data_IF_607062553908
#
_entry.id   IF_607062553908
#
_cell.length_a   1.000
_cell.length_b   1.000
_cell.length_c   1.000
_cell.angle_alpha   90.00
_cell.angle_beta   90.00
_cell.angle_gamma   90.00
#
_symmetry.space_group_name_H-M   'P 1'
#
loop_
_entity.id
_entity.type
_entity.pdbx_description
1 polymer ?
#
# COMPACT_ATOMS: atom_id res chain seq x y z
N UNK A 1 -34.92 -45.48 25.43
CA UNK A 1 -33.48 -44.99 24.87
C UNK A 1 -32.93 -43.59 24.74
N UNK A 2 -34.04 -42.40 25.26
CA UNK A 2 -32.89 -41.42 24.67
C UNK A 2 -31.81 -40.50 25.63
N UNK A 3 -32.12 -41.35 27.05
CA UNK A 3 -30.90 -40.92 28.12
C UNK A 3 -29.41 -40.70 27.94
N UNK A 4 -29.11 -41.65 27.35
CA UNK A 4 -27.77 -41.80 26.66
C UNK A 4 -27.45 -41.28 25.85
N UNK A 5 -28.14 -40.50 24.66
CA UNK A 5 -27.86 -39.66 23.50
C UNK A 5 -27.83 -38.47 24.03
N UNK A 6 -28.76 -37.88 24.89
CA UNK A 6 -29.02 -36.61 25.70
C UNK A 6 -27.82 -36.27 26.88
N UNK A 7 -27.31 -36.97 27.35
CA UNK A 7 -25.94 -36.95 28.41
C UNK A 7 -24.77 -36.50 27.93
N UNK A 8 -24.65 -37.61 26.34
CA UNK A 8 -23.49 -37.12 25.46
C UNK A 8 -23.45 -35.89 24.61
N UNK A 9 -24.82 -35.56 24.42
CA UNK A 9 -24.97 -34.42 24.00
C UNK A 9 -24.61 -32.95 24.47
N UNK A 10 -25.54 -33.00 25.66
CA UNK A 10 -25.37 -31.65 27.01
C UNK A 10 -23.41 -32.24 26.87
N UNK A 11 -22.86 -33.21 27.03
CA UNK A 11 -21.21 -33.07 27.87
C UNK A 11 -20.78 -32.64 26.30
N UNK A 12 -20.96 -32.85 25.09
CA UNK A 12 -20.56 -31.77 23.86
C UNK A 12 -20.85 -30.58 23.93
N UNK A 13 -22.17 -30.40 24.18
CA UNK A 13 -22.21 -28.55 24.19
C UNK A 13 -21.64 -27.54 25.36
N UNK A 14 -21.38 -28.54 26.71
CA UNK A 14 -20.74 -28.05 27.67
C UNK A 14 -19.31 -27.75 27.42
N UNK A 15 -18.21 -29.08 26.38
CA UNK A 15 -17.10 -28.72 26.02
C UNK A 15 -16.99 -27.62 24.98
N UNK A 16 -17.98 -27.62 24.09
CA UNK A 16 -17.60 -26.46 23.08
C UNK A 16 -17.92 -25.44 23.89
N UNK A 17 -19.04 -25.15 24.83
CA UNK A 17 -19.15 -23.82 25.61
C UNK A 17 -17.60 -23.24 25.76
N UNK A 18 -17.13 -24.12 26.91
CA UNK A 18 -15.44 -24.20 27.09
C UNK A 18 -14.18 -23.73 26.27
N UNK A 19 -14.36 -24.24 25.10
CA UNK A 19 -13.80 -24.08 24.28
C UNK A 19 -14.20 -22.93 23.49
N UNK A 20 -14.74 -22.69 23.25
CA UNK A 20 -15.54 -21.11 22.71
C UNK A 20 -15.11 -19.69 23.60
N UNK A 21 -15.46 -20.02 25.02
CA UNK A 21 -14.89 -19.05 25.99
C UNK A 21 -13.57 -19.08 26.24
N UNK A 22 -12.82 -19.66 26.24
CA UNK A 22 -11.42 -19.80 25.97
C UNK A 22 -11.15 -19.04 25.01
N UNK A 23 -11.34 -19.60 24.24
CA UNK A 23 -10.85 -19.07 22.68
C UNK A 23 -11.33 -17.42 22.83
N UNK A 24 -12.66 -17.25 22.99
CA UNK A 24 -13.12 -15.68 23.14
C UNK A 24 -12.20 -14.54 24.15
N UNK A 25 -11.64 -15.41 25.02
CA UNK A 25 -11.18 -14.68 26.19
C UNK A 25 -9.04 -14.60 25.21
N UNK A 26 -9.02 -15.57 24.94
CA UNK A 26 -7.19 -15.42 24.18
C UNK A 26 -7.55 -14.42 23.61
N UNK A 27 -8.81 -14.22 22.37
CA UNK A 27 -9.02 -13.28 21.31
C UNK A 27 -8.94 -11.91 21.91
N UNK A 28 -9.35 -11.39 22.70
CA UNK A 28 -9.68 -10.65 23.82
C UNK A 28 -8.03 -9.96 24.05
N UNK A 29 -7.81 -10.75 24.37
CA UNK A 29 -6.14 -10.60 24.98
C UNK A 29 -4.93 -10.37 24.06
N UNK A 30 -5.51 -10.98 23.11
CA UNK A 30 -4.47 -11.01 21.81
C UNK A 30 -4.87 -9.33 20.98
N UNK A 31 -6.23 -9.10 20.71
CA UNK A 31 -6.40 -8.32 20.29
C UNK A 31 -5.39 -6.74 20.02
N UNK A 32 -5.28 -6.56 21.68
CA UNK A 32 -4.26 -4.99 21.63
C UNK A 32 -3.17 -5.01 21.14
N UNK A 33 -2.19 -6.76 21.20
CA UNK A 33 -1.35 -7.34 20.24
C UNK A 33 -1.22 -6.98 19.25
N UNK A 34 -2.50 -7.49 18.57
CA UNK A 34 -2.71 -7.31 17.01
C UNK A 34 -2.34 -6.12 16.68
N UNK A 35 -3.19 -5.27 16.97
CA UNK A 35 -3.04 -3.55 16.56
C UNK A 35 -1.86 -3.37 16.68
N UNK A 36 -1.33 -3.06 18.02
CA UNK A 36 0.22 -2.55 18.03
C UNK A 36 0.93 -2.89 16.86
N UNK A 37 0.80 -4.54 16.19
CA UNK A 37 2.18 -5.21 15.42
C UNK A 37 1.32 -4.53 14.02
N UNK A 38 0.11 -4.77 13.78
CA UNK A 38 -0.02 -4.15 12.49
C UNK A 38 -0.13 -2.31 12.64
N UNK A 39 -0.17 -1.26 13.51
CA UNK A 39 0.60 -0.05 13.29
C UNK A 39 1.54 -0.13 13.32
N UNK A 40 2.68 -0.66 14.12
CA UNK A 40 4.44 -0.80 13.89
C UNK A 40 5.01 -1.63 12.31
N UNK A 41 3.96 -1.84 11.41
CA UNK A 41 4.11 -2.68 10.71
C UNK A 41 3.62 -1.76 8.96
N UNK A 42 2.57 -1.00 9.54
CA UNK A 42 2.10 0.24 8.40
C UNK A 42 3.21 1.25 9.15
N UNK A 43 3.50 1.50 9.75
CA UNK A 43 4.47 2.95 9.99
C UNK A 43 5.89 2.48 9.82
N UNK A 44 6.54 0.83 9.65
CA UNK A 44 7.66 0.82 8.80
C UNK A 44 7.07 0.98 7.37
N UNK A 45 6.71 0.46 6.79
CA UNK A 45 6.29 0.74 5.39
C UNK A 45 6.52 1.54 5.06
N UNK A 46 5.50 2.91 5.43
CA UNK A 46 5.70 4.40 5.93
C UNK A 46 7.36 4.79 5.56
N UNK A 47 7.66 4.87 6.66
CA UNK A 47 9.14 5.57 6.49
C UNK A 47 10.02 4.71 5.73
N UNK A 48 9.84 3.60 5.07
CA UNK A 48 10.80 2.66 4.10
C UNK A 48 10.43 3.74 3.02
N UNK A 49 9.50 4.51 2.86
CA UNK A 49 9.21 5.41 1.44
C UNK A 49 9.51 7.09 1.60
N UNK A 50 9.51 7.28 2.74
CA UNK A 50 9.56 9.06 3.42
C UNK A 50 11.27 9.10 3.96
N UNK A 51 12.15 10.18 3.14
CA UNK A 51 13.29 10.50 3.91
C UNK A 51 13.46 10.74 5.25
N UNK A 52 13.81 10.69 6.04
CA UNK A 52 14.07 11.18 7.48
C UNK A 52 13.37 10.13 8.30
N UNK A 53 12.87 9.04 8.54
CA UNK A 53 11.91 8.47 9.61
C UNK A 53 10.84 9.41 9.99
N UNK A 54 10.24 9.92 9.21
CA UNK A 54 9.07 11.51 9.55
C UNK A 54 7.96 10.79 9.77
N UNK A 55 7.97 9.03 9.20
CA UNK A 55 6.09 8.53 9.53
C UNK A 55 5.84 8.24 11.15
N UNK A 56 4.95 8.52 11.64
CA UNK A 56 4.57 8.45 12.96
C UNK A 56 3.26 8.29 13.14
N UNK A 57 2.11 8.54 14.28
CA UNK A 57 0.76 7.94 14.14
C UNK A 57 -0.01 9.64 14.06
N UNK A 58 0.10 10.27 13.98
CA UNK A 58 -0.29 11.30 13.32
C UNK A 58 -0.02 11.88 12.09
N UNK A 59 0.75 10.96 10.86
CA UNK A 59 0.65 10.89 9.55
C UNK A 59 -0.42 9.69 9.12
N UNK A 60 -0.87 8.50 10.10
CA UNK A 60 -2.42 7.87 9.63
C UNK A 60 -3.31 8.63 9.91
N UNK A 61 -3.41 10.11 10.79
CA UNK A 61 -4.68 10.04 10.76
C UNK A 61 -4.75 11.49 9.98
N UNK A 62 -3.81 11.62 9.28
CA UNK A 62 -3.82 12.87 8.23
C UNK A 62 -3.83 11.96 6.78
N UNK A 63 -4.96 11.62 6.57
CA UNK A 63 -5.45 11.13 5.68
C UNK A 63 -6.78 10.73 5.11
N UNK A 64 -6.72 10.77 3.12
CA UNK A 64 -8.07 11.13 3.13
C UNK A 64 -7.97 10.07 1.52
N UNK A 65 -9.10 9.60 1.92
CA UNK A 65 -9.84 8.35 0.46
C UNK A 65 -10.08 9.15 -0.60
N UNK A 66 -9.05 8.14 -2.20
CA UNK A 66 -9.18 8.92 -3.30
C UNK A 66 -9.96 8.12 -4.43
N UNK A 67 -10.79 8.28 -4.89
CA UNK A 67 -11.00 7.47 -6.22
C UNK A 67 -10.94 8.20 -7.12
N UNK A 68 -9.70 7.45 -8.00
CA UNK A 68 -9.23 7.83 -8.87
C UNK A 68 -8.72 6.40 -9.97
N UNK A 69 -9.84 5.79 -10.70
CA UNK A 69 -9.66 4.27 -11.28
C UNK A 69 -8.43 4.72 -12.47
N UNK A 70 -8.45 5.75 -13.55
CA UNK A 70 -7.33 5.89 -14.31
C UNK A 70 -6.11 6.29 -13.60
N UNK A 71 -5.93 7.06 -12.85
CA UNK A 71 -4.73 7.51 -11.69
C UNK A 71 -4.26 6.12 -10.91
N UNK A 72 -5.09 5.81 -10.05
CA UNK A 72 -4.65 5.14 -8.89
C UNK A 72 -4.49 3.24 -9.50
N UNK A 73 -5.54 3.12 -9.95
CA UNK A 73 -5.84 1.69 -11.18
C UNK A 73 -6.56 1.05 -9.99
N UNK A 74 -7.87 1.14 -9.83
CA UNK A 74 -8.69 0.81 -9.02
C UNK A 74 -10.01 1.85 -9.01
N UNK A 75 -11.25 0.98 -8.81
CA UNK A 75 -12.91 1.94 -8.94
C UNK A 75 -12.50 1.91 -7.42
N UNK A 76 -12.06 1.11 -6.10
CA UNK A 76 -12.53 1.48 -5.28
C UNK A 76 -11.59 2.28 -4.67
N UNK A 77 -11.89 3.70 -3.59
CA UNK A 77 -11.09 4.86 -2.72
C UNK A 77 -9.48 4.23 -2.41
N UNK A 78 -9.23 4.65 -2.05
CA UNK A 78 -7.32 4.42 -1.73
C UNK A 78 -6.65 5.52 -1.20
N UNK A 79 -5.98 5.37 0.16
CA UNK A 79 -5.54 6.10 1.12
C UNK A 79 -4.71 6.84 0.78
N UNK A 80 -4.66 8.21 0.57
CA UNK A 80 -3.51 9.29 0.50
C UNK A 80 -2.88 9.76 1.63
N UNK A 81 -1.92 9.43 2.30
CA UNK A 81 -1.58 10.10 3.69
C UNK A 81 -0.89 11.40 3.33
N UNK A 82 -0.80 12.17 4.61
CA UNK A 82 -0.37 13.52 3.90
C UNK A 82 0.81 14.35 5.12
N UNK A 83 1.70 14.34 4.45
CA UNK A 83 2.94 14.27 5.77
C UNK A 83 3.31 15.83 5.64
N UNK A 84 2.73 16.83 6.86
CA UNK A 84 2.26 17.87 7.15
C UNK A 84 3.91 18.27 7.91
N UNK A 85 4.57 19.34 7.54
CA UNK A 85 5.27 20.27 8.67
C UNK A 85 5.02 21.87 8.75
N UNK A 86 4.95 21.84 9.55
CA UNK A 86 4.56 23.66 9.85
C UNK A 86 2.92 23.87 9.00
N UNK A 87 2.09 22.85 9.22
CA UNK A 87 0.66 22.81 8.51
C UNK A 87 0.72 22.62 7.15
N UNK A 88 1.97 22.61 6.39
CA UNK A 88 2.54 22.79 4.93
C UNK A 88 2.26 21.25 4.59
N UNK A 89 1.99 21.19 3.56
CA UNK A 89 2.14 19.42 2.74
C UNK A 89 3.21 18.97 2.11
N UNK A 90 4.08 18.77 2.63
CA UNK A 90 5.35 18.37 2.66
C UNK A 90 5.39 17.21 1.59
N UNK A 91 5.05 16.36 1.84
CA UNK A 91 4.76 14.55 0.92
C UNK A 91 3.30 14.33 1.21
N UNK A 92 3.07 13.33 -0.29
CA UNK A 92 2.01 13.24 0.09
C UNK A 92 2.45 11.34 -0.08
N UNK A 93 1.53 10.52 0.53
CA UNK A 93 2.10 8.95 1.00
C UNK A 93 0.44 7.97 0.01
N UNK A 94 0.66 7.60 -1.18
CA UNK A 94 -0.78 7.45 -1.95
C UNK A 94 -0.53 5.70 -2.07
N UNK A 95 -1.47 5.02 -1.71
CA UNK A 95 -1.66 3.75 -1.76
C UNK A 95 -2.28 3.73 -3.40
N UNK A 96 -1.23 3.10 -4.33
CA UNK A 96 -1.69 3.00 -5.63
C UNK A 96 -1.30 1.21 -6.41
N UNK A 97 -2.76 1.17 -7.31
CA UNK A 97 -2.29 -0.15 -7.78
C UNK A 97 -1.78 -0.43 -9.03
N UNK A 98 -1.18 -1.01 -9.52
CA UNK A 98 -0.64 -1.22 -11.11
C UNK A 98 -1.73 -2.83 -12.03
N UNK A 99 -2.79 -2.24 -11.91
CA UNK A 99 -3.65 -3.28 -12.77
C UNK A 99 -2.96 -4.16 -13.71
N UNK A 100 -2.13 -4.06 -14.68
CA UNK A 100 -1.06 -4.36 -15.78
C UNK A 100 -0.45 -4.85 -15.35
N UNK A 101 0.03 -6.12 -14.05
CA UNK A 101 0.96 -6.63 -13.81
C UNK A 101 0.57 -8.13 -14.75
N UNK A 102 1.95 -8.51 -14.77
CA UNK A 102 1.91 -10.33 -15.77
C UNK A 102 1.13 -10.86 -15.27
N UNK A 103 1.12 -11.46 -13.46
CA UNK A 103 0.03 -12.27 -12.88
C UNK A 103 -1.17 -11.47 -11.87
N UNK A 104 -1.55 -10.12 -12.00
CA UNK A 104 -2.38 -9.63 -12.14
C UNK A 104 -2.03 -8.38 -10.83
N UNK A 105 -2.76 -8.03 -9.98
CA UNK A 105 -2.53 -6.73 -9.63
C UNK A 105 -1.47 -6.83 -8.47
N UNK A 106 -0.43 -5.21 -9.16
CA UNK A 106 0.60 -4.90 -8.08
C UNK A 106 0.02 -3.89 -7.16
N UNK A 107 -0.24 -4.33 -6.11
CA UNK A 107 -0.55 -2.93 -4.93
C UNK A 107 0.83 -2.21 -4.85
N UNK A 108 0.77 -1.13 -4.40
CA UNK A 108 2.14 -0.12 -4.36
C UNK A 108 1.67 1.24 -3.30
N UNK A 109 2.75 1.36 -2.92
CA UNK A 109 2.94 2.71 -2.28
C UNK A 109 3.92 3.09 -2.32
N UNK A 110 3.24 4.58 -2.70
CA UNK A 110 4.32 5.63 -3.33
C UNK A 110 4.30 7.20 -2.58
N UNK A 111 5.48 7.48 -2.15
CA UNK A 111 5.66 8.42 -1.39
C UNK A 111 6.01 10.12 -2.64
N UNK A 112 5.54 11.18 -2.39
CA UNK A 112 5.79 11.94 -3.38
C UNK A 112 5.43 13.25 -2.84
N UNK A 113 6.15 14.48 -3.75
CA UNK A 113 6.37 15.84 -3.22
C UNK A 113 4.89 16.25 -3.66
N UNK A 114 4.43 17.62 -3.44
CA UNK A 114 3.53 18.30 -3.91
C UNK A 114 4.46 18.91 -5.63
N UNK A 115 5.51 19.12 -5.52
CA UNK A 115 6.27 19.74 -7.04
C UNK A 115 6.40 18.16 -8.19
N UNK A 116 5.95 17.31 -7.81
CA UNK A 116 5.72 15.70 -8.49
C UNK A 116 7.39 14.95 -8.19
N UNK A 117 8.01 15.45 -7.51
CA UNK A 117 9.20 14.63 -6.71
C UNK A 117 9.17 13.12 -6.73
N UNK A 118 8.95 12.04 -6.77
CA UNK A 118 9.22 10.73 -6.28
C UNK A 118 9.97 10.76 -4.78
N UNK A 119 9.39 10.21 -3.61
CA UNK A 119 10.66 10.55 -2.74
C UNK A 119 11.07 8.85 -2.45
N UNK A 120 10.31 7.98 -2.51
CA UNK A 120 10.41 6.69 -2.77
C UNK A 120 8.72 5.89 -3.21
N UNK A 121 8.86 4.22 -3.17
CA UNK A 121 8.50 3.50 -3.31
C UNK A 121 8.43 2.70 -3.05
N UNK A 122 7.12 1.44 -2.49
CA UNK A 122 7.32 -0.26 -1.84
C UNK A 122 6.19 -0.73 -2.82
N UNK A 123 6.47 -2.19 -2.88
CA UNK A 123 5.27 -3.17 -3.48
C UNK A 123 5.00 -3.45 -1.63
N UNK A 124 3.58 -3.64 -1.80
CA UNK A 124 2.51 -3.97 -0.92
C UNK A 124 2.62 -5.11 -0.71
N UNK A 125 1.81 -6.10 -2.14
CA UNK A 125 1.65 -7.21 -2.53
C UNK A 125 1.29 -7.21 -3.88
N UNK A 126 1.72 -8.69 -4.36
CA UNK A 126 1.87 -8.95 -6.17
C UNK A 126 1.57 -9.98 -6.26
N UNK A 127 1.43 -10.84 -7.63
CA UNK A 127 1.66 -12.01 -7.92
C UNK A 127 2.34 -12.84 -8.78
N UNK A 128 3.57 -11.89 -9.23
CA UNK A 128 4.72 -12.07 -10.29
C UNK A 128 5.10 -13.29 -9.71
N UNK A 129 5.91 -14.06 -10.78
CA UNK A 129 6.57 -14.99 -11.03
C UNK A 129 8.47 -14.88 -10.29
N UNK A 130 8.34 -15.46 -9.41
CA UNK A 130 9.67 -15.31 -8.19
C UNK A 130 10.66 -16.22 -8.78
N UNK A 131 12.02 -14.58 -8.96
CA UNK A 131 13.10 -15.14 -9.70
C UNK A 131 13.30 -14.16 -10.95
N UNK A 132 11.86 -14.02 -11.72
CA UNK A 132 11.59 -13.13 -12.67
C UNK A 132 11.27 -11.73 -12.61
N UNK A 133 9.61 -11.24 -12.22
CA UNK A 133 9.11 -10.48 -11.92
C UNK A 133 8.69 -9.82 -10.40
N UNK A 134 9.52 -10.94 -9.71
CA UNK A 134 9.76 -10.35 -7.88
C UNK A 134 10.47 -9.62 -7.90
N UNK A 135 11.68 -9.16 -8.96
CA UNK A 135 12.59 -8.10 -8.28
C UNK A 135 12.00 -6.67 -8.28
N UNK A 136 11.04 -6.38 -8.31
CA UNK A 136 10.27 -5.03 -8.04
C UNK A 136 10.24 -5.42 -6.32
N UNK A 137 10.42 -6.13 -5.78
CA UNK A 137 10.28 -6.17 -4.07
C UNK A 137 11.62 -5.81 -3.80
N UNK A 138 12.12 -4.76 -3.24
CA UNK A 138 12.97 -4.04 -2.29
C UNK A 138 13.95 -5.50 -1.95
N UNK A 139 13.72 -5.86 -1.51
CA UNK A 139 14.11 -7.31 -0.44
C UNK A 139 15.21 -8.02 -1.80
N UNK A 140 14.74 -8.08 -2.94
CA UNK A 140 15.17 -8.56 -4.10
C UNK A 140 16.05 -8.17 -4.85
N UNK A 141 15.85 -7.09 -4.89
CA UNK A 141 16.51 -5.91 -5.84
C UNK A 141 16.12 -4.41 -5.40
N UNK A 142 17.60 -3.49 -5.96
CA UNK A 142 17.16 -2.28 -5.27
C UNK A 142 16.87 -1.28 -6.88
N UNK A 143 15.85 -2.42 -7.87
CA UNK A 143 15.20 -1.40 -8.69
C UNK A 143 14.16 -0.24 -8.66
N UNK A 144 13.38 -1.00 -7.54
CA UNK A 144 12.08 -0.20 -6.58
C UNK A 144 13.01 1.25 -6.43
N UNK A 145 14.26 1.30 -6.06
CA UNK A 145 14.53 2.25 -5.54
C UNK A 145 14.96 3.37 -6.71
N UNK A 146 15.20 2.96 -7.98
CA UNK A 146 16.04 3.96 -8.99
C UNK A 146 14.58 5.17 -9.37
N UNK A 147 12.86 5.15 -8.45
CA UNK A 147 12.38 5.90 -8.69
C UNK A 147 12.53 7.38 -8.06
N UNK A 148 13.26 6.88 -6.73
CA UNK A 148 13.51 8.31 -5.69
C UNK A 148 14.42 9.14 -6.58
N UNK A 149 13.71 10.30 -6.02
CA UNK A 149 14.66 11.81 -6.97
C UNK A 149 13.99 11.92 -8.15
N UNK A 150 13.03 11.23 -8.74
CA UNK A 150 12.70 11.26 -9.98
C UNK A 150 11.60 12.18 -9.99
N UNK A 151 11.46 13.35 -10.79
CA UNK A 151 9.99 13.91 -11.00
C UNK A 151 9.33 13.44 -11.83
N UNK A 152 7.97 13.74 -11.63
CA UNK A 152 6.94 13.51 -12.73
C UNK A 152 6.23 14.69 -13.14
N UNK A 153 6.69 14.85 -14.47
CA UNK A 153 5.26 16.15 -14.95
C UNK A 153 4.73 15.42 -16.24
N UNK A 154 3.87 16.23 -16.68
CA UNK A 154 2.66 16.00 -17.91
C UNK A 154 3.44 16.07 -18.87
N UNK A 155 4.86 16.42 -18.90
CA UNK A 155 5.70 16.42 -19.61
C UNK A 155 7.11 15.73 -20.36
N UNK A 156 7.19 14.79 -19.20
CA UNK A 156 8.16 14.07 -18.92
C UNK A 156 7.51 12.44 -19.08
N UNK A 157 6.13 11.85 -19.65
CA UNK A 157 5.71 11.31 -19.62
C UNK A 157 6.28 9.89 -20.45
N UNK A 158 7.04 10.30 -21.52
CA UNK A 158 7.69 8.97 -22.44
C UNK A 158 9.05 9.35 -21.95
N UNK A 159 9.58 9.72 -20.99
CA UNK A 159 10.90 9.12 -20.01
C UNK A 159 10.03 8.17 -18.96
N UNK A 160 8.88 8.14 -18.61
CA UNK A 160 8.96 6.97 -17.87
C UNK A 160 7.84 5.90 -18.43
N UNK A 161 9.00 5.58 -18.86
CA UNK A 161 9.05 4.30 -19.57
C UNK A 161 9.82 3.37 -18.69
N UNK A 162 10.23 2.02 -19.25
CA UNK A 162 11.26 0.95 -19.28
C UNK A 162 11.99 1.09 -20.86
N UNK A 163 13.40 1.16 -20.65
CA UNK A 163 14.40 1.44 -21.54
C UNK A 163 14.10 1.14 -23.16
N UNK A 164 13.37 -0.54 -22.69
CA UNK A 164 13.17 -1.14 -23.73
C UNK A 164 11.89 -0.21 -24.91
N UNK A 165 11.44 0.48 -24.20
CA UNK A 165 10.56 1.28 -24.52
C UNK A 165 10.71 2.83 -25.03
N UNK A 166 11.69 2.87 -25.15
CA UNK A 166 12.61 4.49 -24.80
C UNK A 166 12.51 5.35 -23.33
N UNK A 167 11.95 4.88 -22.37
CA UNK A 167 12.05 5.45 -21.00
C UNK A 167 13.39 5.66 -20.16
N UNK A 168 13.35 5.49 -19.24
CA UNK A 168 14.54 5.83 -18.53
C UNK A 168 15.25 4.75 -17.52
N UNK A 169 13.68 3.41 -16.98
CA UNK A 169 13.60 2.77 -16.14
C UNK A 169 14.42 1.14 -16.78
N UNK A 170 15.00 0.44 -16.01
CA UNK A 170 15.75 -0.88 -16.64
C UNK A 170 14.41 -1.92 -16.89
N UNK A 171 14.24 -2.37 -17.89
CA UNK A 171 13.54 -3.86 -17.48
C UNK A 171 14.08 -4.91 -17.23
N UNK A 172 13.27 -5.81 -16.27
CA UNK A 172 14.01 -7.15 -16.29
C UNK A 172 13.58 -8.33 -17.65
N UNK A 173 14.99 -8.90 -17.65
CA UNK A 173 15.38 -9.88 -18.58
C UNK A 173 14.23 -11.15 -18.83
N UNK A 174 13.44 -11.17 -19.77
CA UNK A 174 12.27 -12.14 -19.96
C UNK A 174 10.87 -11.68 -18.99
N UNK A 175 10.69 -10.99 -18.29
CA UNK A 175 9.74 -10.08 -17.79
C UNK A 175 9.34 -8.80 -17.88
N UNK A 176 9.65 -8.21 -19.18
CA UNK A 176 8.93 -6.68 -19.60
C UNK A 176 8.00 -6.13 -18.91
N UNK A 177 6.56 -7.06 -18.94
CA UNK A 177 5.42 -6.68 -18.40
C UNK A 177 5.34 -5.94 -17.24
N UNK A 178 6.05 -6.56 -16.27
CA UNK A 178 6.07 -6.24 -14.78
C UNK A 178 6.40 -4.69 -14.47
N UNK A 179 7.80 -4.20 -15.02
CA UNK A 179 8.37 -3.07 -14.62
C UNK A 179 7.48 -1.96 -15.37
N UNK A 180 7.43 -2.47 -16.60
CA UNK A 180 6.32 -1.52 -17.13
C UNK A 180 5.04 -1.13 -16.22
N UNK A 181 4.16 -2.52 -16.26
CA UNK A 181 3.19 -1.57 -15.23
C UNK A 181 3.40 -1.15 -13.75
N UNK A 182 4.78 -1.56 -12.90
CA UNK A 182 5.15 -0.51 -12.02
C UNK A 182 5.85 1.13 -12.34
N UNK A 183 6.34 1.07 -13.50
CA UNK A 183 6.50 2.27 -13.96
C UNK A 183 5.47 3.40 -13.75
N UNK A 184 4.71 2.75 -15.05
CA UNK A 184 3.16 3.34 -15.18
C UNK A 184 2.74 3.98 -13.51
N UNK A 185 1.87 2.75 -13.14
CA UNK A 185 1.21 3.35 -11.51
C UNK A 185 2.25 4.24 -10.52
N UNK A 186 3.50 4.49 -11.08
CA UNK A 186 4.39 5.50 -10.00
C UNK A 186 4.06 6.78 -10.59
N UNK A 187 4.04 6.65 -11.88
CA UNK A 187 3.81 8.35 -12.93
C UNK A 187 2.83 8.43 -12.15
N UNK A 188 1.08 7.81 -12.89
CA UNK A 188 0.01 7.97 -12.48
C UNK A 188 0.07 8.82 -11.08
N UNK A 189 0.59 7.92 -10.19
CA UNK A 189 0.31 8.41 -8.91
C UNK A 189 0.94 9.86 -8.11
N UNK A 190 2.53 10.24 -9.05
CA UNK A 190 2.90 11.54 -9.10
C UNK A 190 1.78 12.33 -9.56
N UNK A 191 1.29 11.93 -10.78
CA UNK A 191 0.70 12.84 -11.92
C UNK A 191 -0.87 13.33 -11.24
N UNK A 192 -1.73 12.72 -10.38
CA UNK A 192 -2.46 12.82 -9.21
C UNK A 192 -1.66 14.01 -8.57
N UNK A 193 -1.00 13.91 -7.45
CA UNK A 193 -0.36 14.82 -6.65
C UNK A 193 -0.17 16.39 -7.87
N UNK A 194 0.40 16.22 -9.18
CA UNK A 194 -0.16 17.43 -9.54
C UNK A 194 -0.98 17.93 -10.20
N UNK A 195 -1.94 17.13 -11.17
CA UNK A 195 -3.10 17.09 -11.27
C UNK A 195 -4.35 17.99 -10.06
N UNK A 196 -4.22 17.35 -9.26
CA UNK A 196 -5.32 17.71 -7.82
C UNK A 196 -4.36 18.49 -6.89
N UNK A 197 -4.04 19.13 -6.85
CA UNK A 197 -3.42 20.56 -5.43
C UNK A 197 -4.39 20.59 -4.39
N UNK A 198 -5.77 20.45 -4.44
CA UNK A 198 -6.89 20.59 -3.64
C UNK A 198 -6.71 19.39 -2.81
N UNK A 199 -5.99 18.23 -3.04
CA UNK A 199 -5.74 16.96 -2.32
C UNK A 199 -4.99 17.62 -0.58
N UNK A 200 -4.33 18.55 -1.21
CA UNK A 200 -3.37 19.51 0.47
C UNK A 200 -4.32 19.83 1.29
N UNK A 201 -5.47 20.58 1.10
CA UNK A 201 -6.50 21.25 1.66
C UNK A 201 -7.81 20.37 2.00
N UNK A 202 -7.95 18.85 1.84
CA UNK A 202 -9.31 18.61 1.89
C UNK A 202 -8.98 18.61 3.32
N UNK A 203 -10.22 17.93 4.00
CA UNK A 203 -10.11 17.20 5.34
C UNK A 203 -10.43 15.84 5.36
N UNK A 204 -9.48 15.75 6.57
CA UNK A 204 -9.13 13.93 6.54
C UNK A 204 -10.20 13.18 6.78
N UNK A 205 -10.54 12.17 6.32
CA UNK A 205 -12.38 11.28 6.00
C UNK A 205 -11.57 9.29 6.09
N UNK A 206 -10.29 9.42 5.86
CA UNK A 206 -9.92 8.29 6.49
C UNK A 206 -10.75 7.30 7.87
N UNK A 207 -11.07 8.10 8.81
CA UNK A 207 -11.99 7.35 9.76
C UNK A 207 -12.96 7.11 9.96
N UNK A 208 -13.69 7.58 8.51
CA UNK A 208 -15.19 7.30 8.63
C UNK A 208 -15.55 5.70 7.97
N UNK A 209 -14.78 4.88 7.55
CA UNK A 209 -14.73 3.13 7.56
C UNK A 209 -14.04 2.39 8.19
N UNK A 210 -14.26 2.38 9.80
CA UNK A 210 -12.78 1.40 10.09
C UNK A 210 -13.80 0.69 10.97
#
# INVERSE_FOLDING_TARGET
MIQPISKNALLLALVALVCVAILGLVNQLAQPKIAQQQLASKLAILNDVLPSSSANAALLADCILVTNPQLLGRPTAQSVYRLRKDDTVNAFVIETTAPDGYSGNIDLIVAVQPDGTVLGSRVLNHQETPGLGDKIERRRSSWIESFSGKQVTSENASAWAVKKDGGQFDQFTGATITPRAVVDAIYKAGLLVQQHPELASRPANCGANQ
#
